data_IF_607233273539
#
_entry.id   IF_607233273539
#
_cell.length_a   1.000
_cell.length_b   1.000
_cell.length_c   1.000
_cell.angle_alpha   90.00
_cell.angle_beta   90.00
_cell.angle_gamma   90.00
#
_symmetry.space_group_name_H-M   'P 1'
#
loop_
_entity.id
_entity.type
_entity.pdbx_description
1 polymer ?
#
# COMPACT_ATOMS: atom_id res chain seq x y z
N UNK A 1 -9.03 -7.10 19.76
CA UNK A 1 -8.52 -8.20 19.67
C UNK A 1 -7.18 -7.77 20.96
N UNK A 2 -6.89 -7.11 20.19
CA UNK A 2 -5.48 -6.13 21.41
C UNK A 2 -5.84 -6.31 22.48
N UNK A 3 -6.50 -5.41 22.77
CA UNK A 3 -7.52 -4.30 24.05
C UNK A 3 -7.92 -6.19 24.91
N UNK A 4 -8.56 -6.71 24.24
CA UNK A 4 -8.30 -7.82 24.97
C UNK A 4 -7.20 -9.04 25.31
N UNK A 5 -6.40 -9.13 24.62
CA UNK A 5 -5.20 -9.68 25.01
C UNK A 5 -4.41 -9.28 25.86
N UNK A 6 -4.68 -8.07 26.11
CA UNK A 6 -3.57 -6.72 27.09
C UNK A 6 -4.94 -6.93 28.65
N UNK A 7 -5.97 -7.21 28.63
CA UNK A 7 -7.12 -7.41 29.78
C UNK A 7 -6.76 -8.75 30.25
N UNK A 8 -6.91 -9.98 28.98
CA UNK A 8 -6.23 -11.23 29.93
C UNK A 8 -4.66 -11.57 30.14
N UNK A 9 -3.76 -11.06 30.10
CA UNK A 9 -2.72 -10.72 30.02
C UNK A 9 -1.84 -12.10 29.71
N UNK A 10 -2.25 -13.14 28.82
CA UNK A 10 -1.97 -13.97 28.07
C UNK A 10 -0.58 -13.82 27.22
N UNK A 11 -0.19 -12.45 27.01
CA UNK A 11 1.15 -12.45 26.13
C UNK A 11 0.62 -12.94 24.57
N UNK A 12 -0.49 -12.23 24.57
CA UNK A 12 -0.94 -12.42 22.59
C UNK A 12 0.04 -11.44 22.45
N UNK A 13 0.11 -11.62 20.98
CA UNK A 13 0.21 -10.83 19.85
C UNK A 13 -0.68 -10.31 18.59
N UNK A 14 -0.94 -9.27 18.57
CA UNK A 14 -2.12 -9.61 17.43
C UNK A 14 -1.57 -8.52 16.20
N UNK A 15 -2.11 -9.03 15.35
CA UNK A 15 -1.18 -8.39 14.04
C UNK A 15 -2.71 -8.77 13.14
N UNK A 16 -2.43 -7.47 12.23
CA UNK A 16 -3.24 -6.95 11.12
C UNK A 16 -2.60 -6.99 9.77
N UNK A 17 -2.69 -7.89 8.71
CA UNK A 17 -2.87 -7.41 7.63
C UNK A 17 -3.36 -6.82 6.43
N UNK A 18 -3.25 -5.45 5.81
CA UNK A 18 -4.07 -4.48 5.38
C UNK A 18 -3.57 -4.44 3.74
N UNK A 19 -4.17 -4.29 2.69
CA UNK A 19 -3.94 -3.90 1.77
C UNK A 19 -4.03 -2.15 1.27
N UNK A 20 -2.89 -1.66 0.19
CA UNK A 20 -2.93 -0.57 0.05
C UNK A 20 -4.58 0.03 -0.18
N UNK A 21 -5.17 -0.85 -0.97
CA UNK A 21 -6.66 -0.32 -1.55
C UNK A 21 -7.42 -0.41 -0.33
N UNK A 22 -7.16 -1.33 0.68
CA UNK A 22 -8.25 -1.32 1.67
C UNK A 22 -8.15 -0.30 2.53
N UNK A 23 -6.77 0.29 3.22
CA UNK A 23 -6.48 1.07 4.00
C UNK A 23 -6.94 2.61 4.07
N UNK A 24 -7.32 2.94 2.77
CA UNK A 24 -8.32 3.94 2.35
C UNK A 24 -9.53 3.50 2.82
N UNK A 25 -10.33 2.36 3.15
CA UNK A 25 -11.77 2.77 3.56
C UNK A 25 -11.85 3.47 4.95
N UNK A 26 -12.91 4.24 5.16
CA UNK A 26 -12.84 5.26 6.39
C UNK A 26 -13.21 4.11 7.58
N UNK A 27 -13.29 2.97 7.48
CA UNK A 27 -13.48 2.47 8.67
C UNK A 27 -11.91 1.92 8.99
N UNK A 28 -11.37 1.83 8.10
CA UNK A 28 -9.80 1.33 8.26
C UNK A 28 -9.16 2.61 9.34
N UNK A 29 -10.01 3.95 8.28
CA UNK A 29 -8.95 4.91 8.92
C UNK A 29 -9.28 5.19 10.49
N UNK A 30 -10.68 4.94 10.19
CA UNK A 30 -11.51 5.54 11.95
C UNK A 30 -10.35 4.22 12.93
N UNK A 31 -10.29 3.64 12.92
CA UNK A 31 -9.84 2.22 13.52
C UNK A 31 -8.17 2.46 13.78
N UNK A 32 -7.54 2.86 12.85
CA UNK A 32 -6.34 3.70 13.13
C UNK A 32 -6.24 4.61 13.99
N UNK A 33 -6.77 5.84 13.80
CA UNK A 33 -7.15 6.73 15.01
C UNK A 33 -7.08 6.66 16.08
N UNK A 34 -8.23 5.54 16.15
CA UNK A 34 -9.08 4.90 17.47
C UNK A 34 -7.89 4.15 18.17
N UNK A 35 -7.05 3.15 17.37
CA UNK A 35 -5.75 2.84 17.87
C UNK A 35 -4.67 3.85 17.95
N UNK A 36 -4.56 4.73 17.25
CA UNK A 36 -3.74 5.80 18.19
C UNK A 36 -4.13 5.98 19.25
N UNK A 37 -5.23 6.41 19.80
CA UNK A 37 -5.72 6.97 20.98
C UNK A 37 -6.24 6.06 22.72
N UNK A 38 -5.92 5.07 21.98
CA UNK A 38 -6.11 3.99 22.96
C UNK A 38 -4.64 3.09 23.02
N UNK A 39 -3.74 3.30 22.56
CA UNK A 39 -2.79 3.21 21.76
C UNK A 39 -2.26 1.26 22.73
N UNK A 40 -2.82 0.36 21.75
CA UNK A 40 -2.37 -0.70 21.99
C UNK A 40 -1.74 -1.73 21.89
N UNK A 41 -1.17 -2.49 22.44
CA UNK A 41 -0.28 -3.25 21.43
C UNK A 41 -0.13 -4.22 20.30
N UNK A 42 -0.23 -3.49 19.32
CA UNK A 42 -0.16 -4.59 17.99
C UNK A 42 0.35 -4.13 16.57
N UNK A 43 0.21 -5.35 16.04
CA UNK A 43 1.18 -4.33 14.75
C UNK A 43 0.00 -4.65 13.88
N UNK A 44 0.16 -3.62 12.51
CA UNK A 44 -0.56 -3.12 11.34
C UNK A 44 0.32 -3.32 10.45
N UNK A 45 0.87 -4.54 9.57
CA UNK A 45 1.25 -5.02 8.34
C UNK A 45 0.71 -4.19 6.90
N UNK A 46 0.98 -3.46 6.46
CA UNK A 46 0.65 -2.77 5.03
C UNK A 46 1.29 -3.15 3.82
N UNK A 47 0.20 -3.90 2.83
CA UNK A 47 0.85 -4.70 1.96
C UNK A 47 0.36 -3.47 0.75
N UNK A 48 1.41 -3.15 0.20
CA UNK A 48 1.35 -2.27 -1.15
C UNK A 48 2.06 -2.95 -2.24
N UNK A 49 1.32 -3.10 -2.97
CA UNK A 49 1.51 -3.75 -3.92
C UNK A 49 1.55 -2.39 -5.40
N UNK A 50 0.77 -1.30 -5.08
CA UNK A 50 0.93 -0.27 -5.90
C UNK A 50 -0.72 -0.51 -7.14
N UNK A 51 -1.18 -1.73 -6.80
CA UNK A 51 -2.29 -1.66 -7.49
C UNK A 51 -3.52 -1.53 -6.65
N UNK A 52 -4.43 -0.44 -7.15
CA UNK A 52 -5.96 -0.12 -6.91
C UNK A 52 -6.61 -0.96 -7.92
N UNK A 53 -7.85 -1.67 -8.07
CA UNK A 53 -8.32 -2.30 -8.85
C UNK A 53 -9.23 -0.97 -9.87
N UNK A 54 -9.50 -0.51 -9.79
CA UNK A 54 -9.50 1.40 -10.64
C UNK A 54 -8.53 2.11 -9.62
N UNK A 55 -8.05 3.03 -10.52
CA UNK A 55 -7.95 4.47 -9.63
C UNK A 55 -8.67 5.35 -8.49
N UNK A 56 -8.06 5.21 -7.23
CA UNK A 56 -8.95 5.58 -6.28
C UNK A 56 -9.99 6.66 -6.39
N UNK A 57 -11.19 6.46 -6.10
CA UNK A 57 -11.99 7.91 -6.23
C UNK A 57 -12.67 8.28 -5.37
N UNK A 58 -12.67 9.72 -4.86
CA UNK A 58 -12.45 10.63 -4.04
C UNK A 58 -11.31 11.39 -3.43
N UNK A 59 -11.78 12.58 -2.98
CA UNK A 59 -10.82 13.49 -2.77
C UNK A 59 -10.14 12.91 -1.81
N UNK A 60 -10.61 12.46 -0.54
CA UNK A 60 -9.80 11.71 0.75
C UNK A 60 -9.04 10.53 0.41
N UNK A 61 -9.70 9.45 -0.48
CA UNK A 61 -8.92 8.19 -0.87
C UNK A 61 -8.04 8.72 -2.07
N UNK A 62 -8.17 9.91 -2.95
CA UNK A 62 -7.01 10.28 -3.50
C UNK A 62 -5.86 10.74 -3.05
N UNK A 63 -6.19 11.52 -1.71
CA UNK A 63 -4.89 12.31 -0.93
C UNK A 63 -4.58 11.35 -0.69
N UNK A 64 -4.74 9.98 0.50
CA UNK A 64 -4.38 8.53 0.85
C UNK A 64 -3.49 8.24 -0.22
N UNK A 65 -4.50 7.77 -1.23
CA UNK A 65 -3.72 7.41 -2.77
C UNK A 65 -2.77 7.67 -3.19
N UNK A 66 -2.19 9.27 -2.89
CA UNK A 66 -1.36 10.23 -3.54
C UNK A 66 -0.59 10.08 -2.25
N UNK A 67 -0.42 10.16 -1.18
CA UNK A 67 0.29 10.29 -0.13
C UNK A 67 0.87 8.78 -0.41
N UNK A 68 0.77 7.41 -0.07
CA UNK A 68 0.84 6.33 -0.50
C UNK A 68 1.37 6.18 -1.93
N UNK A 69 1.21 6.48 -3.04
CA UNK A 69 1.55 6.52 -4.31
C UNK A 69 2.52 7.56 -4.83
N UNK A 70 2.57 8.53 -3.57
CA UNK A 70 3.34 9.68 -3.63
C UNK A 70 5.48 9.49 -3.72
N UNK A 71 5.69 9.09 -4.63
CA UNK A 71 7.34 9.17 -5.25
C UNK A 71 7.96 8.03 -3.87
N UNK A 72 8.13 7.06 -4.57
CA UNK A 72 9.63 6.32 -4.78
C UNK A 72 10.72 7.72 -5.33
N UNK A 73 10.96 8.20 -4.81
CA UNK A 73 12.25 8.86 -4.71
C UNK A 73 13.33 9.45 -3.81
N UNK A 74 13.84 7.99 -3.06
CA UNK A 74 15.16 7.28 -2.39
C UNK A 74 15.37 6.54 -2.85
N UNK A 75 15.79 6.08 -4.17
CA UNK A 75 17.34 5.37 -4.41
C UNK A 75 17.84 5.79 -5.81
N UNK A 76 18.23 6.81 -6.55
CA UNK A 76 19.55 6.90 -7.17
C UNK A 76 20.34 6.61 -6.51
N UNK A 77 20.77 5.66 -5.53
CA UNK A 77 21.70 5.75 -4.75
C UNK A 77 22.30 3.88 -5.35
N UNK A 78 22.98 3.66 -6.69
CA UNK A 78 23.90 2.54 -6.79
C UNK A 78 24.84 2.54 -8.22
N UNK A 79 24.26 3.76 -8.91
CA UNK A 79 24.73 3.83 -10.67
C UNK A 79 25.32 5.00 -10.68
N UNK A 80 26.05 5.28 -9.98
CA UNK A 80 27.11 6.91 -10.25
C UNK A 80 28.23 6.43 -9.04
N UNK A 81 29.18 5.41 -9.34
CA UNK A 81 30.42 5.56 -8.47
C UNK A 81 31.32 5.78 -9.39
N UNK A 82 31.58 7.10 -10.09
CA UNK A 82 33.06 7.10 -10.17
C UNK A 82 32.11 9.07 -10.67
N UNK A 83 33.29 10.01 -10.16
CA UNK A 83 32.78 11.40 -10.42
C UNK A 83 33.16 11.89 -9.56
N UNK A 84 34.27 11.94 -8.43
CA UNK A 84 34.15 13.07 -7.78
C UNK A 84 35.62 13.26 -7.49
N UNK A 85 35.73 14.51 -8.56
CA UNK A 85 37.41 15.34 -7.84
C UNK A 85 37.14 16.77 -8.46
N UNK A 86 36.55 17.60 -7.32
CA UNK A 86 36.51 18.89 -7.05
C UNK A 86 35.24 19.97 -7.67
N UNK A 87 34.49 19.22 -6.19
CA UNK A 87 33.39 20.40 -6.11
C UNK A 87 33.51 21.17 -4.69
N UNK A 88 33.62 22.51 -4.76
CA UNK A 88 33.27 22.76 -3.15
C UNK A 88 32.28 23.05 -2.31
N UNK A 89 32.18 22.98 -0.73
CA UNK A 89 31.00 22.78 -0.10
C UNK A 89 30.12 23.11 -0.36
N UNK A 90 29.10 22.94 -0.80
CA UNK A 90 27.42 23.61 -1.29
C UNK A 90 26.92 23.65 0.16
N UNK A 91 27.20 24.11 1.33
CA UNK A 91 26.44 24.58 2.45
C UNK A 91 25.54 25.29 2.33
N UNK A 92 25.40 26.27 1.43
CA UNK A 92 24.20 27.29 1.44
C UNK A 92 22.98 26.57 0.38
N UNK A 93 22.57 25.40 -0.09
CA UNK A 93 21.72 24.71 -0.93
C UNK A 93 21.01 24.00 -0.32
N UNK A 94 21.70 23.46 1.43
CA UNK A 94 21.35 22.25 2.03
C UNK A 94 20.24 23.36 2.98
N UNK A 95 20.79 24.70 3.40
CA UNK A 95 19.49 25.57 3.84
C UNK A 95 18.42 26.13 3.19
N UNK A 96 18.29 25.81 2.24
CA UNK A 96 17.30 26.98 0.69
C UNK A 96 16.12 25.20 1.24
N UNK A 97 16.79 23.96 1.41
CA UNK A 97 15.89 22.90 0.73
C UNK A 97 14.86 22.53 2.19
N UNK A 98 15.46 23.08 3.03
CA UNK A 98 14.80 22.76 4.77
C UNK A 98 13.30 23.64 4.39
N UNK A 99 13.16 24.53 3.86
CA UNK A 99 12.27 25.46 3.76
C UNK A 99 11.25 24.77 2.41
N UNK A 100 11.21 24.24 1.31
CA UNK A 100 11.04 23.43 0.79
C UNK A 100 10.22 22.01 0.97
N UNK A 101 10.85 21.53 2.28
CA UNK A 101 10.55 20.45 2.63
C UNK A 101 9.13 20.25 3.67
N UNK A 102 8.88 21.51 3.80
CA UNK A 102 8.25 21.62 5.17
C UNK A 102 6.91 21.13 4.59
N UNK A 103 6.39 21.08 3.59
CA UNK A 103 5.07 20.48 3.10
C UNK A 103 5.01 19.39 2.45
N UNK A 104 5.88 18.47 2.30
CA UNK A 104 6.11 17.45 2.06
C UNK A 104 5.59 16.36 2.88
N UNK A 105 4.14 15.96 3.40
CA UNK A 105 3.92 15.01 3.97
C UNK A 105 4.30 13.60 3.59
N UNK A 106 5.11 12.79 4.29
CA UNK A 106 5.95 12.15 3.77
C UNK A 106 4.78 10.74 4.32
N UNK A 107 4.65 9.39 3.17
CA UNK A 107 3.55 8.33 3.86
C UNK A 107 3.72 8.51 5.40
N UNK A 108 5.06 8.04 6.20
CA UNK A 108 5.27 8.10 7.70
C UNK A 108 4.83 9.19 7.99
N UNK A 109 4.60 10.14 7.93
CA UNK A 109 4.34 11.01 8.61
C UNK A 109 2.83 11.30 9.11
N UNK A 110 2.34 11.08 8.60
CA UNK A 110 0.34 10.54 8.78
C UNK A 110 0.59 9.30 9.66
N UNK A 111 1.22 8.33 9.59
CA UNK A 111 0.72 7.52 10.75
C UNK A 111 1.28 7.46 11.57
N UNK A 112 2.53 8.10 12.10
CA UNK A 112 2.94 8.91 12.21
C UNK A 112 1.88 9.93 13.81
N UNK A 113 1.51 10.75 13.10
CA UNK A 113 0.40 11.75 13.67
C UNK A 113 -0.59 10.83 13.92
N UNK A 114 -0.99 9.98 13.63
CA UNK A 114 -2.13 8.84 14.03
C UNK A 114 -1.40 7.71 15.15
N UNK A 115 -0.62 7.93 15.67
CA UNK A 115 -0.05 7.83 16.96
C UNK A 115 0.90 6.32 16.60
N UNK A 116 0.90 5.73 15.21
CA UNK A 116 1.47 4.60 15.13
C UNK A 116 3.19 4.89 15.18
N UNK A 117 4.04 3.69 15.90
CA UNK A 117 5.52 3.52 14.86
C UNK A 117 5.67 2.92 13.41
N UNK A 118 6.15 4.21 12.93
CA UNK A 118 5.72 3.66 11.66
C UNK A 118 7.47 2.96 11.16
N UNK A 119 7.44 1.69 10.29
CA UNK A 119 8.42 1.01 9.73
C UNK A 119 8.49 0.76 8.87
N UNK A 120 9.26 1.22 7.60
CA UNK A 120 9.65 1.27 5.87
C UNK A 120 9.67 1.96 4.77
N UNK A 121 9.26 1.94 3.64
CA UNK A 121 8.47 0.36 3.23
C UNK A 121 9.92 -0.54 3.26
N UNK A 122 9.77 -1.85 3.17
CA UNK A 122 10.66 -2.99 3.21
C UNK A 122 10.18 -3.66 1.67
N UNK A 123 11.16 -4.74 1.48
CA UNK A 123 10.85 -5.38 0.69
C UNK A 123 10.10 -6.43 1.16
N UNK A 124 8.83 -6.87 0.30
CA UNK A 124 7.75 -7.80 0.73
C UNK A 124 8.31 -9.37 0.50
N UNK A 125 9.20 -9.40 -0.38
CA UNK A 125 10.01 -10.46 -1.13
C UNK A 125 10.87 -11.27 -0.47
N UNK A 126 11.66 -10.44 0.08
CA UNK A 126 12.79 -10.99 0.96
C UNK A 126 12.17 -11.17 2.11
N UNK A 127 11.69 -12.92 2.39
CA UNK A 127 11.36 -13.38 3.51
C UNK A 127 12.75 -13.44 4.70
N UNK A 128 13.69 -13.31 4.49
CA UNK A 128 15.28 -13.37 5.52
C UNK A 128 14.92 -12.15 6.22
N UNK A 129 14.64 -10.83 5.29
CA UNK A 129 14.79 -9.74 6.07
C UNK A 129 13.46 -9.26 6.52
N UNK A 130 12.32 -10.10 6.13
CA UNK A 130 11.06 -9.48 7.07
C UNK A 130 11.05 -10.51 8.20
N UNK A 131 11.18 -11.61 7.66
CA UNK A 131 11.74 -12.55 9.34
C UNK A 131 12.69 -11.72 10.43
N UNK A 132 13.54 -11.22 9.80
CA UNK A 132 14.57 -10.28 11.01
C UNK A 132 13.97 -9.16 11.40
N UNK A 133 12.86 -8.38 10.31
CA UNK A 133 12.59 -6.95 10.66
C UNK A 133 11.20 -7.36 11.83
N UNK A 134 10.66 -8.48 11.36
CA UNK A 134 9.38 -9.42 12.57
C UNK A 134 9.60 -9.21 13.68
N UNK A 135 11.05 -9.75 13.67
CA UNK A 135 11.74 -10.43 14.62
C UNK A 135 12.25 -9.33 15.72
N UNK A 136 12.34 -8.49 15.42
CA UNK A 136 13.13 -6.82 15.87
C UNK A 136 12.15 -6.04 16.66
N UNK A 137 10.71 -6.03 15.77
CA UNK A 137 9.30 -5.52 16.47
C UNK A 137 8.28 -6.18 17.24
N UNK A 138 8.75 -7.96 17.39
CA UNK A 138 8.31 -8.39 17.99
C UNK A 138 7.64 -8.10 19.45
N UNK A 139 8.96 -7.23 19.91
CA UNK A 139 9.08 -6.66 22.04
C UNK A 139 8.69 -5.29 21.89
N UNK A 140 8.48 -4.70 20.77
CA UNK A 140 7.91 -3.16 20.90
C UNK A 140 6.47 -2.91 21.29
N UNK A 141 6.27 -1.66 22.08
CA UNK A 141 5.01 -1.75 22.19
C UNK A 141 4.29 -0.30 21.66
N UNK A 142 2.98 -0.19 22.18
CA UNK A 142 1.94 0.12 21.21
C UNK A 142 2.03 0.06 20.08
N UNK A 143 1.25 1.05 19.22
CA UNK A 143 0.96 0.49 17.97
C UNK A 143 1.87 0.36 16.86
N UNK A 144 2.09 -0.08 16.04
CA UNK A 144 3.03 -0.39 15.43
C UNK A 144 2.51 -0.63 13.45
N UNK A 145 3.27 0.19 13.07
CA UNK A 145 2.95 -0.17 11.08
C UNK A 145 4.12 -0.48 10.37
N UNK A 146 4.32 -2.03 9.77
CA UNK A 146 5.52 -1.96 8.99
C UNK A 146 5.08 -1.72 7.53
N UNK A 147 5.83 -1.37 6.40
CA UNK A 147 5.24 -1.21 5.61
C UNK A 147 6.10 -1.64 4.24
N UNK A 148 5.86 -3.12 3.91
CA UNK A 148 6.30 -4.31 2.86
C UNK A 148 5.44 -3.36 1.46
N UNK A 149 6.43 -3.84 0.25
CA UNK A 149 6.36 -3.44 -0.65
C UNK A 149 5.92 -4.96 -1.76
N UNK A 150 5.18 -5.27 -2.31
CA UNK A 150 5.06 -6.54 -3.36
C UNK A 150 4.47 -6.41 -4.29
N UNK A 151 4.42 -7.17 -5.15
CA UNK A 151 4.17 -7.53 -6.48
C UNK A 151 2.87 -8.39 -7.19
N UNK A 152 1.81 -8.11 -6.95
CA UNK A 152 1.01 -8.98 -7.28
C UNK A 152 1.00 -10.13 -8.22
N UNK A 153 0.84 -11.33 -8.24
CA UNK A 153 1.10 -12.40 -8.66
C UNK A 153 2.68 -12.91 -9.15
N UNK A 154 3.18 -12.16 -8.17
CA UNK A 154 4.82 -12.73 -8.06
C UNK A 154 5.21 -14.19 -7.91
N UNK A 155 5.93 -14.87 -8.94
CA UNK A 155 6.30 -15.61 -8.47
C UNK A 155 5.31 -16.74 -9.95
N UNK A 156 4.42 -16.11 -10.65
CA UNK A 156 3.55 -16.66 -11.81
C UNK A 156 3.95 -15.36 -12.54
N UNK A 157 4.30 -15.87 -14.06
CA UNK A 157 4.58 -14.54 -15.05
C UNK A 157 3.40 -14.45 -15.32
N UNK A 158 2.04 -15.14 -16.30
CA UNK A 158 0.92 -14.52 -16.44
C UNK A 158 0.39 -13.62 -15.38
N UNK A 159 0.17 -13.88 -14.12
CA UNK A 159 -0.27 -12.83 -13.46
C UNK A 159 0.49 -11.55 -12.86
N UNK A 160 1.82 -12.03 -13.36
CA UNK A 160 2.91 -10.59 -13.08
C UNK A 160 2.51 -9.95 -14.41
N UNK A 161 2.66 -10.36 -15.41
CA UNK A 161 2.70 -9.58 -16.80
C UNK A 161 1.15 -8.82 -16.71
N UNK A 162 -0.36 -9.37 -16.26
CA UNK A 162 -1.43 -8.86 -16.29
C UNK A 162 -1.99 -9.16 -14.84
N UNK A 163 -1.73 -8.64 -13.41
CA UNK A 163 -2.30 -8.42 -12.37
C UNK A 163 -3.93 -8.00 -12.27
N UNK A 164 -4.43 -7.55 -12.97
CA UNK A 164 -5.90 -7.23 -13.17
C UNK A 164 -6.71 -8.33 -13.56
N UNK A 165 -6.50 -8.96 -15.11
CA UNK A 165 -7.23 -9.93 -15.31
C UNK A 165 -7.04 -11.41 -14.56
N UNK A 166 -5.94 -11.31 -14.07
CA UNK A 166 -5.57 -12.32 -13.12
C UNK A 166 -5.92 -12.09 -11.57
N UNK A 167 -6.70 -11.27 -11.12
CA UNK A 167 -7.14 -10.96 -9.57
C UNK A 167 -8.51 -11.86 -9.16
N UNK A 168 -9.02 -12.22 -10.23
CA UNK A 168 -10.43 -13.20 -10.41
C UNK A 168 -10.26 -14.00 -11.09
N UNK A 169 -10.18 -15.36 -11.63
CA UNK A 169 -9.75 -16.32 -12.18
C UNK A 169 -10.61 -17.70 -12.14
N UNK A 170 -11.30 -18.07 -13.00
CA UNK A 170 -11.98 -18.89 -13.02
C UNK A 170 -10.78 -19.93 -12.76
N UNK A 171 -11.28 -21.43 -12.01
CA UNK A 171 -10.05 -22.52 -12.01
C UNK A 171 -9.52 -22.89 -13.46
N UNK A 172 -8.18 -22.70 -13.23
CA UNK A 172 -7.22 -22.95 -14.24
C UNK A 172 -6.77 -23.88 -13.99
N UNK A 173 -5.03 -24.29 -15.18
CA UNK A 173 -3.98 -25.09 -14.94
C UNK A 173 -2.75 -24.04 -14.78
N UNK A 174 -2.01 -24.10 -13.08
CA UNK A 174 -0.92 -23.24 -13.48
C UNK A 174 0.11 -23.69 -14.82
N UNK A 175 0.23 -24.66 -14.89
CA UNK A 175 1.42 -25.07 -16.01
C UNK A 175 0.66 -24.85 -17.10
N UNK A 176 -0.41 -24.58 -17.58
CA UNK A 176 -0.66 -24.03 -18.98
C UNK A 176 -0.63 -22.14 -19.13
N UNK A 177 -0.46 -21.60 -18.17
CA UNK A 177 -0.66 -20.17 -18.12
C UNK A 177 -1.60 -19.59 -18.54
N UNK A 178 -3.05 -20.48 -19.07
CA UNK A 178 -4.09 -19.79 -20.12
C UNK A 178 -5.71 -20.29 -19.04
N UNK A 179 -6.47 -18.71 -19.34
CA UNK A 179 -7.47 -19.18 -18.49
C UNK A 179 -8.22 -19.85 -19.77
N UNK A 180 -9.43 -20.79 -18.74
CA UNK A 180 -10.68 -21.56 -19.78
C UNK A 180 -11.21 -20.32 -21.00
N UNK A 181 -11.65 -20.53 -21.92
CA UNK A 181 -12.58 -19.90 -22.73
C UNK A 181 -13.72 -20.12 -22.39
N UNK A 182 -14.75 -19.35 -21.85
CA UNK A 182 -16.04 -19.77 -21.79
C UNK A 182 -16.54 -20.19 -22.78
N UNK A 183 -17.53 -20.82 -22.96
CA UNK A 183 -18.08 -21.64 -24.84
C UNK A 183 -19.15 -20.93 -24.98
N UNK A 184 -20.08 -20.06 -24.06
CA UNK A 184 -21.15 -19.42 -24.19
C UNK A 184 -21.37 -17.94 -23.52
N UNK A 185 -20.85 -16.69 -23.43
CA UNK A 185 -21.00 -16.01 -22.34
C UNK A 185 -22.39 -15.35 -23.14
N UNK A 186 -23.39 -15.31 -22.60
CA UNK A 186 -24.53 -14.76 -22.67
C UNK A 186 -23.58 -13.33 -21.45
N UNK A 187 -24.38 -12.06 -22.18
CA UNK A 187 -23.67 -10.65 -21.76
C UNK A 187 -23.90 -10.57 -19.80
N UNK A 188 -23.00 -10.56 -19.32
CA UNK A 188 -23.54 -10.46 -17.63
C UNK A 188 -24.43 -9.16 -17.50
N UNK A 189 -24.89 -8.89 -16.50
CA UNK A 189 -26.30 -7.98 -16.37
C UNK A 189 -25.17 -6.97 -16.01
N UNK A 190 -24.14 -6.80 -15.71
CA UNK A 190 -22.74 -5.61 -15.40
C UNK A 190 -22.67 -5.25 -16.80
N UNK A 191 -22.70 -6.14 -17.92
CA UNK A 191 -21.91 -5.71 -19.43
C UNK A 191 -23.44 -5.09 -19.57
N UNK A 192 -24.88 -5.25 -20.04
CA UNK A 192 -26.12 -4.94 -20.44
C UNK A 192 -26.31 -3.73 -19.63
N UNK A 193 -25.75 -3.25 -18.37
CA UNK A 193 -26.10 -2.35 -17.54
C UNK A 193 -25.04 -1.16 -17.80
N UNK A 194 -23.80 -1.20 -18.19
CA UNK A 194 -22.87 -0.81 -18.52
C UNK A 194 -22.74 0.03 -19.97
N UNK A 195 -23.51 -0.81 -21.15
CA UNK A 195 -23.70 -0.19 -22.47
C UNK A 195 -24.83 0.49 -22.18
N UNK A 196 -25.89 0.18 -21.15
CA UNK A 196 -26.80 1.12 -21.47
C UNK A 196 -26.70 2.81 -21.27
N UNK A 197 -25.87 1.56 -19.75
CA UNK A 197 -25.24 3.94 -19.08
C UNK A 197 -24.60 4.47 -20.23
N UNK A 198 -23.54 3.83 -20.93
CA UNK A 198 -22.94 4.49 -22.06
C UNK A 198 -23.70 4.85 -23.10
N UNK A 199 -24.89 4.48 -22.94
CA UNK A 199 -25.76 5.09 -24.90
C UNK A 199 -26.42 5.64 -24.52
N UNK A 200 -26.52 6.34 -22.87
CA UNK A 200 -27.74 7.79 -22.60
C UNK A 200 -26.23 8.77 -23.44
N UNK A 201 -27.54 10.17 -24.43
CA UNK A 201 -26.81 10.75 -25.69
C UNK A 201 -26.42 11.80 -24.44
N UNK A 202 -25.64 12.63 -24.53
CA UNK A 202 -25.22 14.01 -23.75
C UNK A 202 -26.63 15.17 -23.25
N UNK A 203 -26.76 15.20 -22.17
CA UNK A 203 -27.89 16.17 -21.67
C UNK A 203 -27.48 17.51 -22.69
N UNK A 204 -28.74 17.24 -23.32
CA UNK A 204 -29.29 18.86 -23.78
C UNK A 204 -28.94 19.94 -23.47
N UNK A 205 -28.19 20.59 -23.96
CA UNK A 205 -27.82 22.14 -23.45
C UNK A 205 -29.07 22.94 -23.92
N UNK A 206 -29.40 23.28 -22.83
CA UNK A 206 -30.43 24.46 -22.91
C UNK A 206 -29.46 25.74 -22.75
#
# INVERSE_FOLDING_TARGET
MAVAAEQENLGRKTVCVIGDGAITAGMAFEAMNHAGDINPDMLVVLNDNEMSISENVGALNNHLAQLLSGKLYTTLREGGKKVFSGIPPIKELLKKTEEHIKGMVVPGTMFEELGFNYIGPVDGHDVIALVQTLTNMRDLKGPQLLHIMTKKGRGYAPAEQDPISWHAVPKFDPKTGTLPKSPNARPTFSKILGTGYVKKPPLMKN
#
